data_IF_035474218445
#
_entry.id   IF_035474218445
#
_cell.length_a   1.000
_cell.length_b   1.000
_cell.length_c   1.000
_cell.angle_alpha   90.00
_cell.angle_beta   90.00
_cell.angle_gamma   90.00
#
_symmetry.space_group_name_H-M   'P 1'
#
loop_
_entity.id
_entity.type
_entity.pdbx_description
1 polymer ?
#
# COMPACT_ATOMS: atom_id res chain seq x y z
N UNK A 1 -18.41 -1.26 7.11
CA UNK A 1 -18.17 -2.64 6.62
C UNK A 1 -16.68 -1.98 5.82
N UNK A 2 -15.36 -2.79 5.75
CA UNK A 2 -14.00 -2.21 5.27
C UNK A 2 -13.93 -1.70 4.30
N UNK A 3 -13.03 -0.62 4.11
CA UNK A 3 -13.06 0.06 3.15
C UNK A 3 -12.62 -1.04 1.54
N UNK A 4 -13.38 -0.47 0.51
CA UNK A 4 -13.74 -0.93 -0.39
C UNK A 4 -12.11 -0.95 -1.65
N UNK A 5 -12.11 0.40 -1.41
CA UNK A 5 -10.67 1.06 -2.83
C UNK A 5 -9.80 0.54 -2.14
N UNK A 6 -9.54 0.31 -1.03
CA UNK A 6 -8.09 -0.46 0.00
C UNK A 6 -8.55 -2.10 -0.71
N UNK A 7 -9.67 -2.64 -0.86
CA UNK A 7 -9.17 -4.06 -1.34
C UNK A 7 -8.67 -4.18 -2.56
N UNK A 8 -9.55 -2.93 -3.47
CA UNK A 8 -9.23 -3.14 -5.18
C UNK A 8 -8.36 -2.70 -5.55
N UNK A 9 -7.30 -1.80 -4.94
CA UNK A 9 -6.05 -1.88 -5.61
C UNK A 9 -4.70 -2.80 -5.04
N UNK A 10 -5.08 -3.71 -4.20
CA UNK A 10 -4.47 -4.89 -2.73
C UNK A 10 -3.93 -5.48 -4.64
N UNK A 11 -4.42 -6.35 -5.47
CA UNK A 11 -4.00 -7.07 -6.15
C UNK A 11 -2.91 -6.31 -6.86
N UNK A 12 -3.09 -5.16 -7.42
CA UNK A 12 -2.32 -4.89 -8.52
C UNK A 12 -0.73 -3.86 -7.58
N UNK A 13 -0.91 -3.90 -6.30
CA UNK A 13 0.30 -3.45 -5.25
C UNK A 13 0.79 -5.07 -5.15
N UNK A 14 0.11 -6.00 -4.97
CA UNK A 14 1.03 -7.44 -4.97
C UNK A 14 2.03 -7.86 -6.12
N UNK A 15 1.39 -7.15 -7.42
CA UNK A 15 1.74 -7.51 -8.57
C UNK A 15 3.23 -6.39 -8.81
N UNK A 16 3.29 -5.12 -8.23
CA UNK A 16 4.19 -4.28 -8.14
C UNK A 16 5.19 -4.49 -7.27
N UNK A 17 4.75 -5.37 -6.56
CA UNK A 17 6.22 -5.47 -5.83
C UNK A 17 6.79 -6.75 -6.08
N UNK A 18 6.33 -7.76 -7.13
CA UNK A 18 7.43 -8.76 -7.95
C UNK A 18 7.43 -7.77 -9.12
N UNK A 19 7.47 -7.34 -9.63
CA UNK A 19 7.85 -6.05 -10.81
C UNK A 19 9.29 -6.09 -11.09
N UNK A 20 9.91 -6.45 -12.01
CA UNK A 20 11.49 -6.93 -12.03
C UNK A 20 11.67 -5.59 -12.40
N UNK A 21 11.10 -4.44 -13.40
CA UNK A 21 11.45 -3.03 -13.72
C UNK A 21 11.76 -1.70 -12.97
N UNK A 22 11.40 -2.34 -11.44
CA UNK A 22 11.20 -1.67 -9.91
C UNK A 22 12.22 -2.55 -9.18
N UNK A 23 13.62 -2.40 -8.98
CA UNK A 23 14.58 -2.80 -8.14
C UNK A 23 14.69 -1.79 -6.76
N UNK A 24 15.31 -2.79 -5.61
CA UNK A 24 15.12 -2.50 -4.68
C UNK A 24 13.56 -1.53 -3.52
N UNK A 25 12.73 -2.00 -4.22
CA UNK A 25 11.26 -1.81 -3.66
C UNK A 25 10.55 -2.45 -2.49
N UNK A 26 10.45 -1.66 -1.00
CA UNK A 26 9.88 -2.10 -0.41
C UNK A 26 8.22 -1.65 0.40
N UNK A 27 7.50 -2.44 0.14
CA UNK A 27 5.94 -2.13 0.49
C UNK A 27 5.81 -2.69 1.44
N UNK A 28 5.43 -2.03 2.33
CA UNK A 28 5.08 -2.37 3.59
C UNK A 28 3.18 -1.58 3.30
N UNK A 29 2.39 -2.65 3.64
CA UNK A 29 1.00 -2.68 3.63
C UNK A 29 0.02 -2.83 4.99
N UNK A 30 -0.22 -1.12 5.84
CA UNK A 30 -0.43 -1.28 6.97
C UNK A 30 -2.15 -1.13 6.99
N UNK A 31 -2.83 -2.33 7.84
CA UNK A 31 -3.85 -2.04 8.33
C UNK A 31 -3.96 -0.92 9.18
N UNK A 32 -4.96 0.30 9.31
CA UNK A 32 -5.30 1.45 10.50
C UNK A 32 -6.37 0.84 10.89
N UNK A 33 -6.09 0.83 12.59
CA UNK A 33 -6.71 0.52 13.35
C UNK A 33 -7.02 -1.05 14.05
N UNK A 34 -8.25 -1.66 14.92
CA UNK A 34 -7.80 -2.67 15.58
C UNK A 34 -9.18 -3.22 15.07
N UNK A 35 -9.90 -2.99 14.43
CA UNK A 35 -11.29 -3.38 14.25
C UNK A 35 -10.86 -4.06 13.01
N UNK A 36 -11.74 -5.75 12.49
CA UNK A 36 -12.22 -6.04 11.34
C UNK A 36 -10.67 -7.03 11.27
N UNK A 37 -9.77 -7.55 11.87
CA UNK A 37 -8.37 -7.25 11.62
C UNK A 37 -8.73 -9.27 10.73
N UNK A 38 -9.93 -9.67 11.19
CA UNK A 38 -10.09 -10.67 10.31
C UNK A 38 -10.32 -11.37 9.23
N UNK A 39 -11.44 -10.08 8.92
CA UNK A 39 -11.48 -9.90 7.89
C UNK A 39 -10.07 -9.47 6.55
N UNK A 40 -9.78 -8.67 7.27
CA UNK A 40 -8.27 -8.10 6.80
C UNK A 40 -7.50 -9.30 6.18
N UNK A 41 -7.23 -10.20 7.04
CA UNK A 41 -6.57 -11.50 7.05
C UNK A 41 -7.20 -12.60 5.88
N UNK A 42 -8.51 -12.41 6.08
CA UNK A 42 -9.24 -13.57 5.35
C UNK A 42 -9.43 -12.71 3.67
N UNK A 43 -8.99 -11.36 3.18
CA UNK A 43 -9.10 -10.85 2.27
C UNK A 43 -7.76 -10.92 1.67
N UNK A 44 -6.27 -10.91 2.36
CA UNK A 44 -5.62 -11.33 1.85
C UNK A 44 -5.45 -12.55 1.16
N UNK A 45 -5.76 -13.84 2.18
CA UNK A 45 -6.32 -15.10 1.91
C UNK A 45 -6.64 -15.07 0.57
N UNK A 46 -8.11 -14.66 0.63
CA UNK A 46 -9.37 -14.80 -0.84
C UNK A 46 -8.57 -14.61 -1.79
N UNK A 47 -8.12 -13.26 -1.63
CA UNK A 47 -7.37 -12.43 -3.18
C UNK A 47 -5.52 -13.08 -3.45
N UNK A 48 -5.33 -13.87 -2.21
CA UNK A 48 -3.97 -15.02 -3.07
C UNK A 48 -2.86 -13.53 -3.04
N UNK A 49 -2.84 -13.01 -2.01
CA UNK A 49 -1.79 -11.87 -2.15
C UNK A 49 -0.27 -13.13 -1.68
N UNK A 50 0.82 -12.51 -2.62
CA UNK A 50 1.65 -13.79 -2.27
C UNK A 50 2.85 -12.76 -1.39
N UNK A 51 3.00 -11.84 -2.38
CA UNK A 51 4.23 -10.93 -2.11
C UNK A 51 4.51 -9.47 -1.20
N UNK A 52 3.27 -9.37 -0.27
CA UNK A 52 3.13 -8.15 0.97
C UNK A 52 2.63 -9.01 2.31
N UNK A 53 2.94 -8.20 3.16
CA UNK A 53 2.83 -8.86 4.10
C UNK A 53 1.96 -7.86 4.70
N UNK A 54 0.75 -7.94 5.70
CA UNK A 54 -0.19 -7.52 6.17
C UNK A 54 0.69 -7.06 7.85
N UNK A 55 0.82 -5.84 7.52
CA UNK A 55 1.58 -4.90 9.04
C UNK A 55 -0.09 -4.60 9.68
N UNK A 56 0.24 -3.58 10.93
CA UNK A 56 -1.24 -3.22 11.96
C UNK A 56 -0.53 -2.27 12.42
N UNK A 57 -1.47 -0.79 12.41
CA UNK A 57 -1.68 0.61 12.91
C UNK A 57 -2.61 0.37 13.92
N UNK A 58 -2.48 -0.40 14.71
CA UNK A 58 -3.56 -0.66 15.75
C UNK A 58 -3.96 0.69 16.53
N UNK A 59 -3.18 1.32 17.06
CA UNK A 59 -3.67 2.85 17.89
C UNK A 59 -3.70 4.03 17.36
N UNK A 60 -3.69 3.56 15.70
CA UNK A 60 -3.74 4.58 14.54
C UNK A 60 -2.72 5.72 14.86
N UNK A 61 -1.55 5.35 15.55
CA UNK A 61 -0.15 6.02 16.03
C UNK A 61 0.28 6.70 14.28
N UNK A 62 0.47 6.01 13.65
CA UNK A 62 0.91 5.82 12.06
C UNK A 62 0.22 6.68 11.22
N UNK A 63 -1.11 6.79 11.26
CA UNK A 63 -1.89 7.10 10.30
C UNK A 63 -2.08 8.81 11.24
N UNK A 64 -2.01 9.25 12.35
CA UNK A 64 -1.97 10.46 12.86
C UNK A 64 -0.68 10.97 12.25
N UNK A 65 0.58 10.54 13.12
CA UNK A 65 1.71 11.13 12.48
C UNK A 65 1.74 11.25 11.16
N UNK A 66 1.62 10.69 9.89
CA UNK A 66 0.98 10.84 9.00
C UNK A 66 -0.07 11.89 8.25
N UNK A 67 -0.47 12.36 9.02
CA UNK A 67 -1.51 13.54 8.99
C UNK A 67 -2.97 12.55 7.79
N UNK A 68 -3.08 11.67 8.20
CA UNK A 68 -4.27 10.70 6.85
C UNK A 68 -5.51 11.67 6.78
N UNK A 69 -5.87 11.97 5.90
CA UNK A 69 -7.20 12.42 5.47
C UNK A 69 -8.52 11.32 5.01
N UNK A 70 -7.88 10.53 4.49
CA UNK A 70 -8.23 9.30 3.75
C UNK A 70 -7.87 7.79 3.98
N UNK A 71 -8.39 6.66 3.50
CA UNK A 71 -7.74 5.30 2.69
C UNK A 71 -8.36 5.18 1.98
N UNK A 72 -7.60 4.47 0.89
CA UNK A 72 -6.39 4.02 1.21
C UNK A 72 -4.82 5.27 1.26
N UNK A 73 -4.35 5.52 1.28
CA UNK A 73 -3.15 6.85 0.95
C UNK A 73 -1.95 5.63 0.89
N UNK A 74 -1.26 6.19 -0.02
CA UNK A 74 0.04 5.40 -0.17
C UNK A 74 1.11 6.58 -0.22
N UNK A 75 1.87 6.37 0.66
CA UNK A 75 3.01 7.45 0.90
C UNK A 75 4.03 7.06 0.24
N UNK A 76 5.08 7.47 -0.37
CA UNK A 76 6.15 7.17 -1.53
C UNK A 76 7.48 8.02 -0.42
N UNK A 77 8.87 6.71 0.05
CA UNK A 77 9.94 7.35 0.82
C UNK A 77 10.88 7.07 -0.16
N UNK A 78 11.79 8.36 -0.68
CA UNK A 78 13.23 7.66 -0.82
C UNK A 78 14.34 7.20 -0.13
N UNK A 79 15.26 6.99 -0.72
CA UNK A 79 15.79 6.14 0.13
C UNK A 79 16.80 7.06 1.23
N UNK A 80 16.62 8.53 1.23
CA UNK A 80 17.08 9.21 2.21
C UNK A 80 15.84 9.17 3.42
N UNK A 81 14.59 8.20 3.30
CA UNK A 81 13.62 8.20 4.30
C UNK A 81 12.60 9.71 4.24
N UNK A 82 12.78 10.62 3.39
CA UNK A 82 11.96 11.31 3.44
C UNK A 82 10.79 10.99 2.43
N UNK A 83 9.12 11.67 2.45
CA UNK A 83 8.30 10.96 1.71
C UNK A 83 8.41 12.28 0.58
N UNK A 84 8.52 12.06 -0.58
CA UNK A 84 8.48 12.41 -2.23
C UNK A 84 7.03 12.60 -2.59
N UNK A 85 6.33 11.74 -2.83
CA UNK A 85 5.05 11.74 -2.96
C UNK A 85 3.47 11.18 -2.29
N UNK A 86 2.43 11.67 -2.50
CA UNK A 86 1.58 10.29 -1.73
C UNK A 86 0.43 10.59 -2.52
N UNK A 87 0.05 9.13 -2.59
CA UNK A 87 -1.67 9.19 -3.66
C UNK A 87 -2.55 9.17 -2.85
N UNK A 88 -3.87 9.89 -3.01
CA UNK A 88 -4.97 9.94 -2.07
C UNK A 88 -6.21 8.97 -2.63
N UNK A 89 -6.37 7.63 -2.32
CA UNK A 89 -7.25 7.51 -3.20
C UNK A 89 -6.45 6.02 -3.06
N UNK A 90 -6.96 4.74 -4.34
CA UNK A 90 -6.90 3.90 -5.11
C UNK A 90 -6.38 4.31 -6.30
N UNK A 91 -5.67 3.46 -6.77
CA UNK A 91 -5.03 3.27 -7.96
C UNK A 91 -4.88 2.14 -8.75
N UNK A 92 -4.35 2.00 -9.86
CA UNK A 92 -3.86 0.47 -10.79
C UNK A 92 -2.21 0.49 -10.14
N UNK A 93 -1.71 0.38 -9.48
CA UNK A 93 -0.19 0.41 -9.48
C UNK A 93 0.66 -0.53 -10.87
N UNK A 94 -0.29 -1.18 -11.49
CA UNK A 94 0.11 -1.97 -12.62
C UNK A 94 0.20 -0.77 -14.09
N UNK A 95 0.22 0.57 -13.70
CA UNK A 95 -0.33 1.28 -14.58
C UNK A 95 0.83 2.21 -14.98
N UNK A 96 1.30 1.60 -16.28
CA UNK A 96 2.70 1.57 -17.29
C UNK A 96 3.07 3.20 -17.05
N UNK A 97 2.63 4.26 -16.89
CA UNK A 97 2.78 5.74 -16.64
C UNK A 97 3.45 5.35 -15.37
N UNK A 98 2.53 5.00 -14.23
CA UNK A 98 2.85 4.88 -12.68
C UNK A 98 4.26 4.42 -12.53
N UNK A 99 4.40 2.87 -13.16
CA UNK A 99 5.84 2.33 -13.16
C UNK A 99 6.91 2.77 -13.66
N UNK A 100 6.84 3.38 -15.01
CA UNK A 100 7.90 3.96 -15.52
C UNK A 100 8.27 5.54 -14.58
N UNK A 101 7.07 6.20 -14.11
CA UNK A 101 7.70 7.47 -13.03
C UNK A 101 8.42 6.93 -11.90
N UNK A 102 7.95 5.90 -11.20
CA UNK A 102 8.45 5.29 -10.18
C UNK A 102 10.15 4.56 -10.32
N UNK A 103 9.95 4.01 -11.70
CA UNK A 103 11.53 3.54 -11.73
C UNK A 103 12.30 4.73 -11.98
N UNK A 104 11.90 5.35 -12.30
CA UNK A 104 13.17 7.14 -12.37
C UNK A 104 13.59 7.35 -11.23
N UNK A 105 12.67 7.01 -9.80
CA UNK A 105 13.37 7.42 -8.38
C UNK A 105 13.90 6.19 -7.97
N UNK A 106 14.05 5.38 -8.64
CA UNK A 106 14.97 4.12 -8.02
C UNK A 106 16.48 4.12 -8.26
#
# INVERSE_FOLDING_TARGET
TWCAPCREELPSLDLLRSNNKIKNLIILHIYVGNENKEKAKKFFKDLEIKNLKLYYDDSVKLANNFSLIGLPTTILINKKGEEFARILGSIDFEDKRFIKWLSEYN
#
